data_IF_907560576594
#
_entry.id   IF_907560576594
#
_cell.length_a   1.000
_cell.length_b   1.000
_cell.length_c   1.000
_cell.angle_alpha   90.00
_cell.angle_beta   90.00
_cell.angle_gamma   90.00
#
_symmetry.space_group_name_H-M   'P 1'
#
loop_
_entity.id
_entity.type
_entity.pdbx_description
1 polymer ?
#
# COMPACT_ATOMS: atom_id res chain seq x y z
N UNK A 1 31.10 -9.56 -12.61
CA UNK A 1 29.34 -9.59 -12.02
C UNK A 1 28.93 -9.92 -10.96
N UNK A 2 29.17 -10.63 -9.82
CA UNK A 2 29.20 -11.18 -8.77
C UNK A 2 29.28 -9.77 -8.01
N UNK A 3 30.45 -9.20 -8.51
CA UNK A 3 31.21 -8.04 -7.68
C UNK A 3 30.25 -6.48 -7.91
N UNK A 4 29.95 -6.32 -9.47
CA UNK A 4 28.65 -5.55 -9.79
C UNK A 4 27.22 -5.65 -9.06
N UNK A 5 26.84 -6.68 -8.77
CA UNK A 5 25.78 -7.23 -7.99
C UNK A 5 25.96 -7.14 -6.44
N UNK A 6 26.93 -7.04 -5.96
CA UNK A 6 27.11 -6.65 -4.83
C UNK A 6 27.26 -5.27 -4.20
N UNK A 7 27.75 -4.32 -5.65
CA UNK A 7 28.04 -3.11 -5.38
C UNK A 7 26.23 -2.38 -5.90
N UNK A 8 25.62 -2.90 -6.43
CA UNK A 8 24.22 -2.55 -6.24
C UNK A 8 23.38 -2.55 -5.50
N UNK A 9 23.36 -3.98 -4.67
CA UNK A 9 22.76 -3.74 -3.23
C UNK A 9 23.39 -3.20 -2.53
N UNK A 10 24.27 -2.47 -2.29
CA UNK A 10 24.89 -1.92 -1.04
C UNK A 10 26.14 -2.55 -0.38
N UNK A 11 26.49 -3.52 -1.10
CA UNK A 11 27.65 -4.65 -0.13
C UNK A 11 28.97 -5.01 -0.50
N UNK A 12 29.65 -3.70 -1.24
CA UNK A 12 30.58 -4.30 -1.68
C UNK A 12 32.09 -5.10 -0.97
N UNK A 13 31.67 -4.98 0.32
CA UNK A 13 32.86 -5.36 1.49
C UNK A 13 32.37 -6.98 1.80
N UNK A 14 30.74 -7.34 1.55
CA UNK A 14 30.77 -8.66 2.11
C UNK A 14 30.85 -9.52 1.02
N UNK A 15 31.70 -9.34 -0.04
CA UNK A 15 32.31 -10.77 -1.00
C UNK A 15 32.91 -12.17 -0.37
N UNK A 16 33.18 -11.87 0.45
CA UNK A 16 34.29 -13.23 1.43
C UNK A 16 33.03 -13.81 2.65
N UNK A 17 31.93 -12.73 2.81
CA UNK A 17 31.42 -13.45 4.17
C UNK A 17 30.43 -14.38 3.66
N UNK A 18 30.97 -15.23 4.80
CA UNK A 18 29.77 -16.15 4.83
C UNK A 18 28.12 -16.04 5.10
N UNK A 19 27.36 -16.34 5.25
CA UNK A 19 25.48 -16.42 5.34
C UNK A 19 25.58 -16.01 7.08
N UNK A 20 26.43 -16.80 8.12
CA UNK A 20 26.10 -16.87 9.07
C UNK A 20 26.90 -15.06 9.69
N UNK A 21 27.40 -14.51 8.89
CA UNK A 21 28.10 -13.20 9.19
C UNK A 21 27.08 -12.34 9.15
N UNK A 22 26.06 -12.34 8.82
CA UNK A 22 25.22 -11.18 8.01
C UNK A 22 23.68 -11.05 8.72
N UNK A 23 23.58 -9.99 8.51
CA UNK A 23 21.70 -9.38 9.54
C UNK A 23 21.13 -10.21 8.51
N UNK A 24 19.82 -9.84 8.98
CA UNK A 24 18.68 -10.32 8.12
C UNK A 24 18.19 -9.61 6.74
N UNK A 25 18.37 -8.33 6.88
CA UNK A 25 18.49 -7.19 5.86
C UNK A 25 19.68 -7.26 4.68
N UNK A 26 20.90 -7.69 5.47
CA UNK A 26 22.06 -7.99 4.31
C UNK A 26 21.90 -9.18 3.81
N UNK A 27 21.26 -10.65 4.03
CA UNK A 27 20.68 -12.13 3.52
C UNK A 27 19.67 -11.76 2.53
N UNK A 28 18.89 -10.84 2.73
CA UNK A 28 18.04 -9.80 1.88
C UNK A 28 18.15 -9.57 0.41
N UNK A 29 19.07 -8.20 0.70
CA UNK A 29 19.97 -8.19 0.17
C UNK A 29 21.38 -8.95 -1.30
N UNK A 30 21.71 -10.02 -0.33
CA UNK A 30 22.30 -10.92 -1.46
C UNK A 30 21.51 -12.23 -2.02
N UNK A 31 20.35 -12.10 -1.84
CA UNK A 31 19.26 -13.07 -1.86
C UNK A 31 18.69 -12.15 -3.29
N UNK A 32 18.78 -10.84 -3.64
CA UNK A 32 18.05 -10.19 -4.60
C UNK A 32 19.48 -10.16 -5.40
N UNK A 33 20.60 -10.06 -4.95
CA UNK A 33 21.68 -9.53 -6.05
C UNK A 33 22.06 -11.49 -7.17
N UNK A 34 21.74 -12.36 -6.10
CA UNK A 34 21.56 -13.96 -6.27
C UNK A 34 20.46 -14.36 -7.54
N UNK A 35 19.24 -13.53 -7.35
CA UNK A 35 18.62 -13.25 -8.31
C UNK A 35 18.96 -12.90 -9.56
N UNK A 36 19.16 -11.49 -9.50
CA UNK A 36 19.79 -11.11 -10.86
C UNK A 36 21.06 -11.38 -11.40
N UNK A 37 21.40 -12.17 -10.77
CA UNK A 37 22.93 -13.00 -11.28
C UNK A 37 22.47 -13.35 -13.03
N UNK A 38 21.52 -14.16 -13.09
CA UNK A 38 21.26 -14.99 -14.85
C UNK A 38 20.00 -13.49 -15.68
N UNK A 39 20.61 -12.45 -15.27
CA UNK A 39 19.91 -11.71 -15.97
C UNK A 39 18.45 -11.37 -16.12
N UNK A 40 17.71 -11.39 -15.41
CA UNK A 40 15.91 -11.96 -15.04
C UNK A 40 15.25 -10.95 -16.23
N UNK A 41 14.33 -10.84 -16.73
CA UNK A 41 13.38 -10.27 -17.04
C UNK A 41 12.28 -9.44 -16.20
N UNK A 42 12.28 -10.48 -15.33
CA UNK A 42 11.17 -11.15 -14.19
C UNK A 42 11.60 -10.78 -12.79
N UNK A 43 11.63 -10.13 -11.84
CA UNK A 43 12.13 -10.34 -10.89
C UNK A 43 10.91 -10.57 -9.93
N UNK A 44 10.58 -12.22 -8.66
CA UNK A 44 9.70 -12.59 -8.12
C UNK A 44 9.99 -12.30 -6.76
N UNK A 45 9.25 -11.80 -6.08
CA UNK A 45 9.70 -11.63 -4.34
C UNK A 45 8.35 -11.66 -3.81
N UNK A 46 8.71 -13.16 -3.01
CA UNK A 46 7.63 -13.86 -2.52
C UNK A 46 7.88 -13.04 -0.59
N UNK A 47 7.25 -12.47 -0.30
CA UNK A 47 6.98 -12.12 0.93
C UNK A 47 8.59 -11.44 1.41
N UNK A 48 9.48 -10.46 0.69
CA UNK A 48 10.61 -10.60 0.74
C UNK A 48 10.75 -9.77 1.76
N UNK A 49 9.74 -9.36 2.33
CA UNK A 49 9.86 -8.03 3.60
C UNK A 49 9.57 -8.17 4.86
N UNK A 50 8.73 -9.75 5.02
CA UNK A 50 7.98 -10.05 6.37
C UNK A 50 8.87 -10.13 7.37
N UNK A 51 9.40 -10.89 7.49
CA UNK A 51 10.42 -10.85 8.45
C UNK A 51 11.48 -9.55 9.18
N UNK A 52 11.25 -9.00 8.55
CA UNK A 52 12.31 -7.25 8.27
C UNK A 52 11.65 -6.16 9.41
N UNK A 53 12.12 -5.64 9.96
CA UNK A 53 12.20 -4.50 10.87
C UNK A 53 12.14 -3.35 9.75
N UNK A 54 10.58 -2.40 10.55
CA UNK A 54 10.00 -0.99 9.42
C UNK A 54 11.30 -0.67 8.45
N UNK A 55 12.66 -0.73 9.36
CA UNK A 55 13.42 0.34 8.46
C UNK A 55 14.45 -0.37 7.44
N UNK A 56 14.51 -1.39 7.78
CA UNK A 56 15.13 -2.49 6.87
C UNK A 56 14.27 -3.07 5.65
N UNK A 57 12.70 -3.04 6.14
CA UNK A 57 11.63 -3.15 4.80
C UNK A 57 12.21 -1.78 4.10
N UNK A 58 11.93 -0.86 4.52
CA UNK A 58 12.19 0.44 3.35
C UNK A 58 13.13 0.43 2.47
N UNK A 59 14.21 0.15 3.28
CA UNK A 59 15.48 -0.02 2.77
C UNK A 59 15.32 -1.11 1.27
N UNK A 60 15.21 -2.02 1.63
CA UNK A 60 14.52 -3.53 0.35
C UNK A 60 13.45 -2.74 -0.57
N UNK A 61 13.15 -2.05 -0.30
CA UNK A 61 11.98 -1.71 -0.85
C UNK A 61 12.20 -0.97 -2.28
N UNK A 62 13.33 0.41 -1.60
CA UNK A 62 13.69 1.46 -2.25
C UNK A 62 14.53 0.66 -3.28
N UNK A 63 15.41 -0.11 -2.32
CA UNK A 63 16.70 -0.76 -3.55
C UNK A 63 15.53 -2.05 -4.53
N UNK A 64 14.60 -2.48 -4.35
CA UNK A 64 13.69 -3.22 -5.62
C UNK A 64 13.39 -2.27 -5.95
N UNK A 65 12.79 -0.90 -6.36
CA UNK A 65 12.46 0.36 -7.00
C UNK A 65 14.15 0.47 -7.47
N UNK A 66 14.94 0.93 -7.17
CA UNK A 66 15.95 1.32 -7.63
C UNK A 66 16.03 0.18 -8.91
N UNK A 67 16.44 -0.94 -8.64
CA UNK A 67 16.56 -2.31 -9.46
C UNK A 67 15.66 -2.27 -10.90
N UNK A 68 14.15 -2.12 -10.54
CA UNK A 68 13.48 -2.10 -11.36
C UNK A 68 13.75 -0.68 -12.59
N UNK A 69 13.88 1.06 -12.18
CA UNK A 69 14.32 1.58 -12.87
C UNK A 69 15.56 1.64 -13.98
N UNK A 70 17.06 1.36 -13.32
CA UNK A 70 17.76 1.13 -13.61
C UNK A 70 18.35 -0.32 -14.78
N UNK A 71 17.49 -1.03 -14.20
CA UNK A 71 17.52 -2.83 -15.14
C UNK A 71 16.22 -2.73 -16.85
N UNK A 72 15.50 -1.75 -15.44
CA UNK A 72 14.48 -2.27 -16.82
C UNK A 72 13.78 -3.37 -16.75
N UNK A 73 13.92 -4.26 -15.51
CA UNK A 73 12.96 -5.52 -15.60
C UNK A 73 11.54 -5.42 -14.64
N UNK A 74 10.96 -5.93 -14.91
CA UNK A 74 9.50 -6.59 -14.10
C UNK A 74 9.59 -6.67 -12.81
N UNK A 75 9.21 -6.00 -11.53
CA UNK A 75 8.92 -6.76 -10.63
C UNK A 75 7.50 -7.36 -10.22
N UNK A 76 7.64 -8.47 -9.77
CA UNK A 76 6.46 -8.51 -8.73
C UNK A 76 6.30 -9.36 -7.87
N UNK A 77 5.59 -8.59 -6.75
CA UNK A 77 5.35 -8.41 -5.41
C UNK A 77 4.65 -9.21 -4.62
N UNK A 78 4.39 -10.28 -4.09
CA UNK A 78 3.55 -11.03 -3.39
C UNK A 78 3.69 -10.64 -1.59
N UNK A 79 2.64 -9.90 -1.20
CA UNK A 79 2.76 -9.39 -0.01
C UNK A 79 1.29 -9.40 0.53
N UNK A 80 0.81 -9.50 1.79
CA UNK A 80 -0.04 -8.86 2.84
C UNK A 80 0.03 -7.76 3.00
N UNK A 81 0.90 -6.50 2.79
CA UNK A 81 1.08 -5.50 3.65
C UNK A 81 0.80 -4.58 2.57
N UNK A 82 -0.49 -3.91 3.16
CA UNK A 82 -1.07 -2.85 1.59
C UNK A 82 -0.10 -1.71 1.75
N UNK A 83 1.11 -1.16 3.02
CA UNK A 83 1.61 -0.30 3.14
C UNK A 83 3.08 -0.86 1.68
N UNK A 84 2.93 -2.02 1.40
CA UNK A 84 4.30 -2.36 0.75
C UNK A 84 3.57 -2.14 -0.94
N UNK A 85 2.69 -2.24 -1.21
CA UNK A 85 1.57 -2.17 -2.13
C UNK A 85 1.61 -0.41 -2.75
N UNK A 86 1.70 0.29 -1.22
CA UNK A 86 0.55 1.40 -1.45
C UNK A 86 2.66 2.51 -1.96
N UNK A 87 3.69 1.88 -1.30
CA UNK A 87 4.73 2.64 -1.50
C UNK A 87 5.78 2.67 -3.05
N UNK A 88 5.41 1.15 -3.30
CA UNK A 88 6.19 0.29 -4.64
C UNK A 88 5.62 0.47 -5.99
N UNK A 89 4.53 -0.21 -5.50
CA UNK A 89 3.60 -0.86 -6.59
C UNK A 89 3.17 0.09 -7.60
N UNK A 90 2.59 -0.22 -8.98
CA UNK A 90 1.45 0.71 -9.67
C UNK A 90 0.93 0.31 -9.93
N UNK A 91 0.70 -0.96 -10.16
CA UNK A 91 -0.68 -2.49 -10.49
C UNK A 91 -0.41 -3.58 -8.90
N UNK A 92 -1.71 -3.83 -9.00
CA UNK A 92 -2.05 -4.71 -8.24
C UNK A 92 -3.11 -5.40 -8.62
N UNK A 93 -3.19 -6.86 -7.98
CA UNK A 93 -4.26 -7.94 -8.31
C UNK A 93 -4.14 -8.56 -7.11
N UNK A 94 -5.69 -8.59 -6.82
CA UNK A 94 -6.09 -8.96 -5.41
C UNK A 94 -6.38 -10.57 -5.60
N UNK A 95 -5.65 -11.28 -4.83
CA UNK A 95 -5.98 -12.23 -4.91
C UNK A 95 -7.19 -13.09 -3.91
N UNK A 96 -8.33 -13.79 -3.81
CA UNK A 96 -9.03 -14.39 -3.21
C UNK A 96 -9.35 -15.76 -3.45
N UNK A 97 -9.18 -16.86 -2.16
CA UNK A 97 -8.99 -18.14 -2.90
C UNK A 97 -8.72 -19.14 -3.84
N UNK A 98 -6.93 -18.05 -3.91
CA UNK A 98 -6.50 -18.65 -4.84
C UNK A 98 -7.08 -18.19 -6.65
N UNK A 99 -7.97 -17.39 -6.77
CA UNK A 99 -8.13 -16.79 -7.75
C UNK A 99 -8.21 -15.08 -7.79
N UNK A 100 -7.58 -14.73 -9.01
CA UNK A 100 -7.70 -13.21 -9.02
C UNK A 100 -9.12 -12.72 -9.03
N UNK A 101 -9.47 -12.01 -8.01
CA UNK A 101 -10.83 -11.13 -7.93
C UNK A 101 -11.28 -9.81 -8.46
N UNK A 102 -9.68 -9.09 -8.23
CA UNK A 102 -9.31 -7.56 -9.04
C UNK A 102 -8.38 -7.02 -8.96
N UNK A 103 -8.14 -6.63 -10.16
CA UNK A 103 -6.84 -6.09 -10.85
C UNK A 103 -7.21 -4.81 -11.25
N UNK A 104 -5.71 -4.36 -10.69
CA UNK A 104 -5.70 -2.69 -11.70
C UNK A 104 -4.45 -2.08 -11.06
N UNK A 105 -4.76 -0.34 -11.30
CA UNK A 105 -3.78 0.57 -10.82
C UNK A 105 -4.33 0.91 -9.48
N UNK A 106 -2.57 0.84 -8.97
CA UNK A 106 -2.87 1.05 -7.03
C UNK A 106 -3.96 2.01 -6.86
N UNK A 107 -3.86 3.17 -7.53
CA UNK A 107 -4.69 4.06 -7.58
C UNK A 107 -6.15 4.12 -7.26
N UNK A 108 -6.36 3.10 -8.34
CA UNK A 108 -7.65 2.86 -8.94
C UNK A 108 -8.41 2.08 -8.07
N UNK A 109 -7.90 0.93 -7.86
CA UNK A 109 -8.00 0.04 -5.99
C UNK A 109 -8.26 0.64 -5.21
N UNK A 110 -7.19 1.38 -4.74
CA UNK A 110 -7.23 2.09 -3.42
C UNK A 110 -8.16 3.17 -3.30
N UNK A 111 -8.95 4.12 -4.63
CA UNK A 111 -9.79 4.61 -4.18
C UNK A 111 -11.41 4.09 -4.44
N UNK A 112 -11.30 3.06 -5.07
CA UNK A 112 -12.46 2.12 -4.98
C UNK A 112 -12.42 1.39 -5.44
N UNK A 113 -12.66 0.31 -4.23
CA UNK A 113 -12.27 -1.03 -4.64
C UNK A 113 -13.79 -2.16 -4.54
N UNK A 114 -14.00 -2.83 -5.25
CA UNK A 114 -15.02 -3.08 -5.81
C UNK A 114 -15.72 -4.67 -5.04
N UNK A 115 -14.46 -4.94 -5.08
CA UNK A 115 -14.08 -6.41 -4.70
C UNK A 115 -14.89 -6.87 -2.68
N UNK A 116 -15.36 -7.77 -2.12
CA UNK A 116 -15.23 -7.74 -0.66
C UNK A 116 -14.04 -7.82 -0.07
N UNK A 117 -12.99 -8.81 -0.98
CA UNK A 117 -11.41 -8.74 -0.50
C UNK A 117 -10.68 -7.37 -0.56
N UNK A 118 -10.80 -6.63 -1.42
CA UNK A 118 -10.44 -5.72 -2.00
C UNK A 118 -10.30 -4.39 -0.86
N UNK A 119 -12.29 -4.66 -0.44
CA UNK A 119 -12.45 -3.42 0.48
C UNK A 119 -11.98 -4.04 1.88
N UNK A 120 -11.82 -5.22 2.18
CA UNK A 120 -11.67 -5.76 3.53
C UNK A 120 -9.93 -5.77 3.72
N UNK A 121 -8.98 -5.30 2.64
CA UNK A 121 -7.27 -5.42 2.55
C UNK A 121 -7.49 -3.67 2.67
N UNK A 122 -7.99 -2.31 1.63
CA UNK A 122 -7.95 -1.28 1.74
C UNK A 122 -8.55 -0.38 3.06
N UNK A 123 -9.85 -1.53 3.32
CA UNK A 123 -10.52 -0.41 4.91
C UNK A 123 -10.17 -1.49 5.59
N UNK A 124 -8.71 -1.64 6.41
CA UNK A 124 -8.49 -3.16 7.64
C UNK A 124 -9.46 -2.60 8.73
N UNK A 125 -9.98 -1.46 9.08
CA UNK A 125 -11.00 -1.27 9.92
C UNK A 125 -12.21 -1.72 10.24
N UNK A 126 -12.56 -2.45 9.07
CA UNK A 126 -13.78 -3.19 8.56
C UNK A 126 -14.31 -1.82 7.82
N UNK A 127 -15.76 -2.11 7.70
CA UNK A 127 -17.04 -1.41 6.97
C UNK A 127 -17.67 -1.80 8.22
N UNK A 128 -17.53 -0.36 9.32
CA UNK A 128 -18.37 -0.51 10.76
C UNK A 128 -20.02 -0.28 10.28
N UNK A 129 -20.27 0.11 9.09
CA UNK A 129 -21.61 1.02 9.19
C UNK A 129 -22.47 0.31 9.52
N UNK A 130 -22.66 -1.12 9.79
CA UNK A 130 -23.45 -1.60 10.65
C UNK A 130 -23.66 -1.64 12.12
N UNK A 131 -21.83 -1.81 12.64
CA UNK A 131 -22.21 -1.94 14.00
C UNK A 131 -21.58 -1.06 14.98
N UNK A 132 -21.21 0.71 14.62
CA UNK A 132 -21.29 1.61 15.17
C UNK A 132 -22.30 1.88 15.81
N UNK A 133 -23.19 2.54 15.22
CA UNK A 133 -24.41 2.72 15.91
C UNK A 133 -25.48 2.32 14.51
N UNK A 134 -25.98 1.22 15.43
CA UNK A 134 -27.23 0.85 15.34
C UNK A 134 -28.54 1.39 14.77
N UNK A 135 -29.11 1.89 13.54
CA UNK A 135 -30.42 2.86 13.12
C UNK A 135 -30.01 3.69 12.24
N UNK A 136 -28.52 4.43 12.58
CA UNK A 136 -28.14 5.26 12.11
C UNK A 136 -27.74 5.53 10.59
N UNK A 137 -27.52 6.61 9.48
CA UNK A 137 -27.37 6.18 7.81
C UNK A 137 -26.15 6.82 8.75
N UNK A 138 -25.24 6.14 7.69
CA UNK A 138 -23.80 6.84 7.17
C UNK A 138 -23.36 6.49 6.28
N UNK A 139 -22.35 7.48 6.02
CA UNK A 139 -22.07 7.68 4.69
C UNK A 139 -20.53 8.07 4.74
N UNK A 140 -19.53 7.35 3.69
CA UNK A 140 -18.61 7.26 3.41
C UNK A 140 -18.16 8.04 2.40
N UNK A 141 -17.49 9.24 2.73
CA UNK A 141 -16.35 10.06 1.62
C UNK A 141 -15.50 9.56 1.31
N UNK A 142 -15.06 9.04 -0.08
CA UNK A 142 -13.65 8.94 -0.53
C UNK A 142 -12.89 10.20 -1.57
N UNK A 143 -12.10 10.99 -1.09
CA UNK A 143 -11.65 11.52 -1.84
C UNK A 143 -9.80 11.42 -2.33
N UNK A 144 -9.85 12.01 -3.78
CA UNK A 144 -8.07 11.64 -4.49
C UNK A 144 -8.23 12.86 -5.05
N UNK A 145 -6.68 12.85 -4.54
CA UNK A 145 -5.82 13.87 -4.94
C UNK A 145 -6.14 15.00 -3.91
N UNK A 146 -5.22 16.19 -4.62
CA UNK A 146 -5.16 17.40 -4.07
C UNK A 146 -6.35 18.71 -4.06
N UNK A 147 -6.84 18.40 -5.11
CA UNK A 147 -8.37 19.40 -5.06
C UNK A 147 -9.45 19.21 -4.31
N UNK A 148 -9.55 17.81 -3.51
CA UNK A 148 -10.81 17.67 -2.70
C UNK A 148 -10.23 17.48 -1.23
N UNK A 149 -9.10 17.02 -0.81
CA UNK A 149 -8.57 17.02 0.33
C UNK A 149 -8.48 18.51 0.98
N UNK A 150 -8.31 19.48 0.49
CA UNK A 150 -8.27 20.94 0.89
C UNK A 150 -9.06 21.53 1.52
N UNK A 151 -10.54 20.83 0.86
CA UNK A 151 -12.14 21.69 1.25
C UNK A 151 -12.50 20.68 2.16
N UNK A 152 -12.82 21.97 3.23
CA UNK A 152 -13.44 21.66 4.75
C UNK A 152 -14.72 20.96 4.99
N UNK A 153 -14.93 19.57 4.02
CA UNK A 153 -16.07 18.76 3.69
C UNK A 153 -16.98 19.36 5.07
N UNK A 154 -16.88 18.37 6.51
CA UNK A 154 -17.86 18.71 7.16
C UNK A 154 -18.18 20.36 7.45
N UNK A 155 -17.01 21.24 7.71
CA UNK A 155 -17.37 22.28 7.75
C UNK A 155 -18.90 22.59 6.46
N UNK A 156 -18.05 22.95 5.59
CA UNK A 156 -19.24 22.69 4.06
C UNK A 156 -20.49 22.34 4.61
N UNK A 157 -20.83 20.68 5.00
CA UNK A 157 -22.20 20.30 5.29
C UNK A 157 -22.87 20.97 6.21
N UNK A 158 -22.22 21.29 7.14
CA UNK A 158 -22.74 22.15 8.53
C UNK A 158 -23.49 23.57 7.77
N UNK A 159 -22.77 24.49 6.96
CA UNK A 159 -22.82 25.65 6.65
C UNK A 159 -24.04 25.73 5.28
N UNK A 160 -23.77 24.40 4.50
CA UNK A 160 -24.40 24.67 3.26
C UNK A 160 -25.93 23.81 3.33
N UNK A 161 -25.58 22.74 4.06
CA UNK A 161 -26.52 21.90 3.64
C UNK A 161 -27.63 22.10 5.64
N UNK A 162 -27.31 22.70 7.00
CA UNK A 162 -27.38 22.30 7.60
C UNK A 162 -27.36 21.49 8.70
N UNK A 163 -26.70 20.26 8.01
CA UNK A 163 -26.48 18.98 8.26
C UNK A 163 -25.25 18.58 9.38
N UNK A 164 -25.57 18.49 10.97
CA UNK A 164 -24.63 18.43 12.24
C UNK A 164 -23.98 16.54 11.36
N UNK A 165 -22.87 16.63 11.06
CA UNK A 165 -22.18 15.14 10.82
C UNK A 165 -21.34 14.98 11.79
N UNK A 166 -21.05 13.24 12.46
CA UNK A 166 -19.96 13.16 13.40
C UNK A 166 -19.24 12.40 12.46
N UNK A 167 -18.15 12.66 12.54
CA UNK A 167 -17.00 11.83 12.01
C UNK A 167 -16.84 10.45 12.69
N UNK A 168 -16.99 9.59 12.21
CA UNK A 168 -16.63 7.83 12.99
C UNK A 168 -15.41 7.73 12.48
N UNK A 169 -14.49 7.83 11.35
CA UNK A 169 -13.71 6.89 11.10
C UNK A 169 -12.67 8.33 9.86
N UNK A 170 -11.73 8.33 10.55
CA UNK A 170 -11.16 9.08 8.78
C UNK A 170 -9.63 8.65 8.78
N UNK A 171 -9.54 8.32 7.99
CA UNK A 171 -7.56 8.04 7.22
C UNK A 171 -7.28 9.04 5.90
N UNK A 172 -6.25 9.16 6.30
CA UNK A 172 -5.60 9.83 4.66
C UNK A 172 -4.21 9.26 4.56
N UNK A 173 -3.78 8.93 3.47
CA UNK A 173 -2.27 8.41 3.37
C UNK A 173 -1.87 9.21 1.89
N UNK A 174 -0.37 8.47 1.77
CA UNK A 174 0.00 9.36 0.65
C UNK A 174 -0.14 7.90 -0.08
N UNK A 175 -0.14 8.07 -1.72
CA UNK A 175 0.33 6.93 -2.27
C UNK A 175 0.66 7.24 -3.84
N UNK A 176 1.87 7.36 -3.85
CA UNK A 176 2.64 7.51 -5.11
C UNK A 176 2.10 9.16 -5.42
N UNK A 177 2.79 9.91 -4.64
CA UNK A 177 2.78 11.07 -4.35
C UNK A 177 1.40 12.40 -4.24
N UNK A 178 0.02 11.60 -4.67
CA UNK A 178 -0.72 11.80 -4.42
C UNK A 178 -1.53 11.42 -2.85
N UNK A 179 -2.37 12.45 -2.42
CA UNK A 179 -3.19 12.03 -0.91
C UNK A 179 -4.55 11.68 -1.20
N UNK A 180 -5.04 10.59 -0.79
CA UNK A 180 -5.89 9.68 -0.95
C UNK A 180 -6.57 9.14 0.68
N UNK A 181 -7.77 9.74 0.99
CA UNK A 181 -8.27 9.60 2.20
C UNK A 181 -9.89 9.15 1.91
N UNK A 182 -10.57 8.38 3.10
CA UNK A 182 -11.58 8.22 3.12
C UNK A 182 -11.91 8.71 4.73
N UNK A 183 -13.43 9.29 4.51
CA UNK A 183 -14.32 9.62 6.12
C UNK A 183 -15.25 9.01 6.27
N UNK A 184 -15.55 8.50 6.86
CA UNK A 184 -16.74 7.89 7.43
C UNK A 184 -17.91 8.70 8.80
N UNK A 185 -18.68 9.13 7.78
CA UNK A 185 -19.72 10.26 8.33
C UNK A 185 -21.25 9.53 9.05
N UNK A 186 -21.47 9.63 10.06
CA UNK A 186 -22.80 9.67 11.02
C UNK A 186 -23.48 10.94 10.82
N UNK A 187 -24.85 10.66 9.29
CA UNK A 187 -25.71 11.86 9.44
C UNK A 187 -26.58 11.88 10.92
N UNK A 188 -27.09 13.11 10.79
CA UNK A 188 -28.13 13.15 12.01
C UNK A 188 -29.43 12.10 12.02
N UNK A 189 -30.05 12.08 12.93
CA UNK A 189 -31.32 10.98 12.94
C UNK A 189 -32.62 12.42 12.79
N UNK A 190 -32.45 13.23 12.50
CA UNK A 190 -33.67 14.25 12.17
C UNK A 190 -34.41 13.64 10.44
N UNK A 191 -35.62 13.51 10.73
CA UNK A 191 -36.87 13.72 9.34
C UNK A 191 -36.58 14.66 8.34
N UNK A 192 -35.68 15.51 8.91
CA UNK A 192 -35.35 17.05 8.38
C UNK A 192 -34.64 17.42 7.74
N UNK A 193 -33.76 16.28 6.61
CA UNK A 193 -32.84 16.71 5.64
C UNK A 193 -33.37 16.39 4.16
#
# INVERSE_FOLDING_TARGET
RARELLELVGLPDKADAYPAQLSGGQKQRIAIARALATNPKVLLCDEATSALDPNTTHAILQLIQKINREMGITVVIITHQMSVVEDVCSHVAILDNGTVVEQGSVRDIFSNPHSDAAKRLVFPAGTPERELLPGRKMVRVAFNGTQTTDKPLVASLAIECGALVSIMAADTRVVNGQTLGSMLLALPDDDKA
#
